data_IF_532667633732
#
_entry.id   IF_532667633732
#
_cell.length_a   1.000
_cell.length_b   1.000
_cell.length_c   1.000
_cell.angle_alpha   90.00
_cell.angle_beta   90.00
_cell.angle_gamma   90.00
#
_symmetry.space_group_name_H-M   'P 1'
#
loop_
_entity.id
_entity.type
_entity.pdbx_description
1 polymer ?
#
# COMPACT_ATOMS: atom_id res chain seq x y z
N UNK A 1 1.53 28.24 20.17
CA UNK A 1 2.60 28.84 20.42
C UNK A 1 2.55 29.54 19.41
N UNK A 2 1.75 30.09 18.06
CA UNK A 2 2.47 31.13 17.21
C UNK A 2 2.57 29.99 16.53
N UNK A 3 4.31 30.74 15.51
CA UNK A 3 4.65 29.97 14.62
C UNK A 3 6.31 29.90 15.77
N UNK A 4 6.55 28.96 15.07
CA UNK A 4 8.24 28.58 15.98
C UNK A 4 9.54 28.75 14.69
N UNK A 5 10.61 29.19 15.10
CA UNK A 5 11.91 28.89 14.10
C UNK A 5 13.50 28.39 15.05
N UNK A 6 14.00 27.44 14.84
CA UNK A 6 14.74 26.92 16.13
C UNK A 6 16.64 26.72 14.78
N UNK A 7 16.99 27.76 14.65
CA UNK A 7 18.48 27.04 14.44
C UNK A 7 19.14 25.53 15.33
N UNK A 8 18.36 26.01 16.16
CA UNK A 8 18.92 24.05 16.91
C UNK A 8 17.45 23.16 17.21
N UNK A 9 17.50 21.89 17.30
CA UNK A 9 16.81 21.28 17.74
C UNK A 9 15.67 21.20 19.39
N UNK A 10 14.69 21.87 19.29
CA UNK A 10 13.70 21.82 20.22
C UNK A 10 12.93 21.00 20.36
N UNK A 11 13.30 20.62 21.88
CA UNK A 11 12.27 19.46 22.65
C UNK A 11 11.37 20.44 23.39
N UNK A 12 10.37 19.62 22.86
CA UNK A 12 9.04 20.73 23.68
C UNK A 12 8.50 19.54 24.55
N UNK A 13 8.30 19.89 25.66
CA UNK A 13 7.68 18.88 26.62
C UNK A 13 6.58 19.74 27.86
N UNK A 14 5.52 19.10 27.59
CA UNK A 14 3.82 19.15 27.62
C UNK A 14 3.70 18.53 28.46
N UNK A 15 2.48 18.53 29.86
CA UNK A 15 1.61 17.80 30.49
C UNK A 15 0.37 17.45 30.24
N UNK A 16 0.06 18.54 29.11
CA UNK A 16 -0.88 18.77 28.38
C UNK A 16 -0.71 18.80 27.02
N UNK A 17 -1.76 19.44 26.12
CA UNK A 17 -1.55 19.37 25.03
C UNK A 17 -0.34 20.61 23.81
N UNK A 18 -0.38 19.91 23.54
CA UNK A 18 0.71 20.97 22.53
C UNK A 18 0.48 21.56 21.15
N UNK A 19 0.06 22.80 20.90
CA UNK A 19 -0.44 23.35 19.59
C UNK A 19 0.20 24.35 19.16
N UNK A 20 0.19 24.84 17.62
CA UNK A 20 1.21 26.02 17.44
C UNK A 20 0.88 25.84 15.96
N UNK A 21 1.22 26.52 14.92
CA UNK A 21 0.72 27.36 13.55
C UNK A 21 1.81 26.65 12.84
N UNK A 22 2.88 27.15 12.43
CA UNK A 22 4.13 26.08 12.10
C UNK A 22 5.69 26.48 12.77
N UNK A 23 6.58 25.48 12.12
CA UNK A 23 7.53 25.38 12.48
C UNK A 23 8.90 25.11 11.43
N UNK A 24 9.76 25.92 11.12
CA UNK A 24 10.69 26.20 10.67
C UNK A 24 12.34 25.79 11.12
N UNK A 25 12.87 24.84 11.10
CA UNK A 25 13.97 24.75 11.60
C UNK A 25 14.73 23.07 11.42
N UNK A 26 16.04 22.78 12.11
CA UNK A 26 16.59 21.22 12.32
C UNK A 26 15.57 20.69 12.49
N UNK A 27 15.78 19.63 13.56
CA UNK A 27 14.96 18.62 14.10
C UNK A 27 13.55 19.03 15.14
N UNK A 28 12.37 18.16 15.01
CA UNK A 28 11.68 18.94 16.35
C UNK A 28 10.97 17.55 16.85
N UNK A 29 11.04 17.50 18.02
CA UNK A 29 10.56 16.59 18.94
C UNK A 29 9.51 17.14 20.16
N UNK A 30 8.40 16.47 20.39
CA UNK A 30 7.37 16.87 21.13
C UNK A 30 6.75 15.47 21.67
N UNK A 31 6.77 15.94 23.25
CA UNK A 31 6.59 14.88 24.12
C UNK A 31 5.58 15.26 25.00
N UNK A 32 3.85 15.16 24.43
CA UNK A 32 2.78 16.16 25.04
C UNK A 32 2.25 14.65 26.03
N UNK A 33 1.86 15.14 27.46
CA UNK A 33 0.86 14.07 27.49
C UNK A 33 -0.11 14.14 27.19
N UNK A 34 -1.10 15.28 26.23
CA UNK A 34 -2.05 15.19 25.49
C UNK A 34 -2.00 15.31 24.08
N UNK A 35 -3.07 15.63 23.08
CA UNK A 35 -3.35 16.21 22.14
C UNK A 35 -1.90 16.80 21.66
N UNK A 36 -1.57 16.36 20.27
CA UNK A 36 -0.78 17.43 19.31
C UNK A 36 -1.47 17.54 17.99
N UNK A 37 -1.44 19.58 18.04
CA UNK A 37 -1.34 20.11 16.54
C UNK A 37 -0.79 20.74 15.83
N UNK A 38 -0.60 20.77 15.00
CA UNK A 38 0.58 21.62 14.01
C UNK A 38 -0.01 21.86 12.60
N UNK A 39 0.08 23.02 11.85
CA UNK A 39 -0.88 22.89 10.72
C UNK A 39 0.75 22.54 9.91
N UNK A 40 2.10 23.41 10.29
CA UNK A 40 2.91 23.36 8.74
C UNK A 40 4.12 22.68 9.51
N UNK A 41 5.39 21.59 9.12
CA UNK A 41 6.45 21.43 9.78
C UNK A 41 7.22 21.41 8.62
N UNK A 42 8.39 22.15 8.78
CA UNK A 42 9.47 21.97 7.60
C UNK A 42 10.91 22.07 8.35
N UNK A 43 11.83 20.80 7.97
CA UNK A 43 12.70 20.37 8.76
C UNK A 43 13.45 20.43 7.69
N UNK A 44 14.86 21.31 8.25
CA UNK A 44 16.29 21.65 7.01
C UNK A 44 17.42 21.01 7.76
N UNK A 45 17.69 20.31 8.42
CA UNK A 45 18.59 19.54 9.14
C UNK A 45 18.27 18.54 10.36
N UNK A 46 19.59 17.99 10.97
CA UNK A 46 19.81 17.65 12.19
C UNK A 46 20.50 18.49 13.10
N UNK A 47 20.41 18.08 14.63
CA UNK A 47 21.25 18.93 15.80
C UNK A 47 22.19 18.00 16.36
N UNK A 48 23.64 17.53 15.97
CA UNK A 48 24.14 16.64 16.94
C UNK A 48 24.15 17.46 18.39
N UNK A 49 23.58 18.36 18.92
CA UNK A 49 23.68 18.30 20.29
C UNK A 49 22.93 18.67 21.55
N UNK A 50 21.27 18.65 20.55
CA UNK A 50 19.92 18.56 20.89
C UNK A 50 19.61 17.42 20.76
N UNK A 51 20.08 16.48 20.38
CA UNK A 51 18.74 15.61 19.84
C UNK A 51 18.12 14.21 20.82
N UNK A 52 17.71 13.43 20.21
CA UNK A 52 16.93 12.17 21.03
C UNK A 52 17.58 11.32 20.00
N UNK A 53 18.01 10.39 20.66
CA UNK A 53 18.40 8.78 20.46
C UNK A 53 18.20 8.00 21.46
N UNK A 54 16.77 6.99 21.09
CA UNK A 54 16.34 6.33 21.46
C UNK A 54 15.53 5.02 20.55
N UNK A 55 15.57 3.53 21.07
CA UNK A 55 14.84 3.15 20.80
C UNK A 55 13.53 2.63 21.10
N UNK A 56 11.95 2.85 20.22
CA UNK A 56 11.16 2.73 20.42
C UNK A 56 10.71 1.78 19.84
N UNK A 57 9.43 0.92 20.86
CA UNK A 57 8.89 -0.02 20.39
C UNK A 57 7.70 0.35 19.91
N UNK A 58 6.65 -0.41 18.57
CA UNK A 58 5.37 0.24 18.38
C UNK A 58 4.86 -0.89 19.10
N UNK A 59 3.15 -0.33 19.03
CA UNK A 59 2.14 -1.43 19.16
C UNK A 59 1.99 -2.56 18.95
N UNK A 60 3.08 -2.69 17.68
CA UNK A 60 2.70 -4.28 16.99
C UNK A 60 4.08 -5.08 16.97
N UNK A 61 4.72 -4.26 18.28
CA UNK A 61 6.56 -5.22 18.71
C UNK A 61 7.32 -4.34 18.17
N UNK A 62 7.06 -3.96 16.80
CA UNK A 62 8.37 -3.78 15.71
C UNK A 62 9.27 -2.69 16.71
N UNK A 63 10.65 -2.90 16.88
CA UNK A 63 11.42 -1.64 17.27
C UNK A 63 11.86 -0.76 15.90
N UNK A 64 11.92 0.47 16.46
CA UNK A 64 12.29 1.57 15.72
C UNK A 64 13.81 2.30 16.31
N UNK A 65 14.68 2.93 15.57
CA UNK A 65 15.10 4.04 15.86
C UNK A 65 14.93 4.95 15.42
N UNK A 66 15.26 5.98 17.05
CA UNK A 66 15.24 7.69 16.89
C UNK A 66 16.49 8.37 16.95
N UNK A 67 17.34 8.93 16.20
CA UNK A 67 18.23 9.02 16.07
C UNK A 67 18.13 10.55 15.35
N UNK A 68 18.18 11.92 16.12
CA UNK A 68 17.80 12.84 15.56
C UNK A 68 19.76 13.95 15.79
N UNK A 69 20.76 13.06 16.23
CA UNK A 69 21.86 13.53 16.03
C UNK A 69 22.32 13.64 14.65
N UNK A 70 22.21 12.27 13.88
CA UNK A 70 22.45 12.79 12.28
C UNK A 70 21.03 12.41 11.34
N UNK A 71 20.51 12.20 11.97
CA UNK A 71 18.93 12.68 10.85
C UNK A 71 18.06 13.53 10.90
N UNK A 72 17.81 14.49 9.94
CA UNK A 72 16.86 15.26 10.43
C UNK A 72 15.52 14.44 10.75
N UNK A 73 14.87 15.17 12.16
CA UNK A 73 13.69 13.83 12.45
C UNK A 73 12.67 14.95 13.02
N UNK A 74 11.57 14.94 12.36
CA UNK A 74 10.51 14.78 13.17
C UNK A 74 9.87 13.80 14.22
N UNK A 75 9.62 13.87 15.77
CA UNK A 75 9.11 13.11 16.26
C UNK A 75 8.27 13.62 17.08
N UNK A 76 6.64 13.31 17.36
CA UNK A 76 5.70 13.92 18.14
C UNK A 76 5.19 12.40 18.77
N UNK A 77 5.31 12.61 20.04
CA UNK A 77 4.64 11.64 21.12
C UNK A 77 3.01 12.44 21.49
N UNK A 78 2.02 11.75 21.48
CA UNK A 78 1.31 12.19 22.15
C UNK A 78 0.54 11.51 22.64
N UNK A 79 -0.19 12.26 23.95
CA UNK A 79 -0.84 11.25 24.82
C UNK A 79 0.29 10.41 25.78
N UNK A 80 1.55 10.42 26.18
CA UNK A 80 2.10 9.99 26.94
C UNK A 80 2.56 10.20 28.19
N UNK A 81 2.51 9.07 29.05
CA UNK A 81 3.04 9.82 30.46
C UNK A 81 4.61 10.31 31.04
N UNK A 82 5.44 9.59 29.57
CA UNK A 82 6.78 9.70 29.49
C UNK A 82 7.20 10.90 28.99
N UNK A 83 6.94 12.22 29.59
CA UNK A 83 6.99 13.40 29.21
C UNK A 83 8.46 13.69 29.48
N UNK A 84 9.12 13.40 30.07
CA UNK A 84 10.61 14.10 30.26
C UNK A 84 10.92 15.40 31.02
N UNK A 85 11.91 15.06 31.58
CA UNK A 85 12.36 16.55 32.30
C UNK A 85 13.83 17.31 31.90
N UNK A 86 13.73 18.58 31.66
CA UNK A 86 12.94 19.54 32.07
C UNK A 86 11.37 19.85 31.20
N UNK A 87 10.26 20.43 31.98
CA UNK A 87 9.32 20.30 31.48
C UNK A 87 9.26 22.09 30.59
N UNK A 88 8.95 22.11 29.58
CA UNK A 88 9.31 23.30 29.06
C UNK A 88 9.98 22.93 27.25
N UNK A 89 10.42 23.99 27.11
CA UNK A 89 11.20 24.04 25.64
C UNK A 89 12.84 23.99 25.58
N UNK A 90 13.46 23.33 25.26
CA UNK A 90 14.95 23.11 25.26
C UNK A 90 15.01 23.87 23.72
N UNK A 91 16.33 23.89 23.47
CA UNK A 91 16.55 23.86 21.95
C UNK A 91 16.11 25.54 21.65
N UNK A 92 15.91 26.48 22.63
CA UNK A 92 15.63 27.86 22.69
C UNK A 92 14.87 28.46 21.31
N UNK A 93 13.93 28.01 20.65
CA UNK A 93 13.15 28.50 19.45
C UNK A 93 12.96 29.97 19.81
N UNK A 94 12.66 30.28 18.20
CA UNK A 94 12.40 31.76 18.53
C UNK A 94 10.77 31.98 18.33
N UNK A 95 10.04 32.30 19.02
CA UNK A 95 9.07 32.05 18.76
C UNK A 95 7.98 33.76 18.46
N UNK A 96 7.68 33.68 17.09
CA UNK A 96 7.34 34.81 16.09
C UNK A 96 6.42 35.45 16.64
N UNK A 97 5.69 35.12 17.99
CA UNK A 97 4.26 36.11 18.42
C UNK A 97 4.47 36.92 19.69
N UNK A 98 3.31 37.69 19.92
CA UNK A 98 3.20 38.73 21.12
C UNK A 98 2.20 37.49 21.93
N UNK A 99 2.27 36.33 22.17
CA UNK A 99 1.57 35.66 22.48
C UNK A 99 1.43 35.76 24.11
N UNK A 100 0.43 35.25 24.79
CA UNK A 100 1.07 34.88 26.35
C UNK A 100 2.13 33.47 26.44
N UNK A 101 2.58 33.47 27.41
CA UNK A 101 3.45 32.60 27.88
C UNK A 101 3.06 31.14 28.15
N UNK A 102 3.77 30.07 27.10
CA UNK A 102 3.06 28.84 26.97
C UNK A 102 2.70 27.99 28.38
N UNK A 103 1.67 27.54 28.64
CA UNK A 103 1.70 26.93 29.93
C UNK A 103 1.92 25.27 29.30
N UNK A 104 2.45 24.59 30.50
CA UNK A 104 3.20 23.26 30.39
C UNK A 104 2.54 22.49 31.09
N UNK A 105 1.42 22.77 31.94
CA UNK A 105 0.76 21.71 32.86
C UNK A 105 -0.85 21.71 33.00
N UNK A 106 -1.43 22.08 32.30
CA UNK A 106 -2.76 21.82 31.77
C UNK A 106 -2.58 20.35 31.54
N UNK A 107 -4.11 19.91 32.16
CA UNK A 107 -4.54 18.46 32.06
C UNK A 107 -4.78 17.92 30.45
N UNK A 108 -4.46 17.09 30.34
CA UNK A 108 -4.40 16.53 28.68
C UNK A 108 -5.98 16.46 28.04
N UNK A 109 -6.59 16.22 27.25
CA UNK A 109 -7.63 16.54 26.61
C UNK A 109 -7.76 15.18 25.87
N UNK A 110 -7.08 14.90 25.18
CA UNK A 110 -7.02 13.58 24.07
C UNK A 110 -5.85 13.38 23.74
N UNK A 111 -5.35 11.66 22.96
CA UNK A 111 -3.92 11.78 22.54
C UNK A 111 -3.92 11.81 20.99
N UNK A 112 -4.65 12.88 20.10
CA UNK A 112 -4.89 12.85 18.95
C UNK A 112 -3.43 13.64 18.26
N UNK A 113 -3.25 13.15 16.82
CA UNK A 113 -2.14 14.04 16.42
C UNK A 113 -2.96 14.66 15.27
N UNK A 114 -2.68 16.00 15.13
CA UNK A 114 -3.17 16.59 14.09
C UNK A 114 -2.20 17.42 13.30
N UNK A 115 -1.94 16.84 12.08
CA UNK A 115 -0.61 17.61 11.09
C UNK A 115 -1.61 18.08 9.61
N UNK A 116 -1.22 19.16 9.29
CA UNK A 116 -1.11 19.37 8.28
C UNK A 116 0.07 19.29 7.21
N UNK A 117 1.03 20.13 7.21
CA UNK A 117 1.96 19.84 6.12
C UNK A 117 3.09 19.50 7.11
N UNK A 118 4.01 18.27 6.30
CA UNK A 118 5.46 18.12 6.84
C UNK A 118 6.52 17.74 5.79
N UNK A 119 7.05 18.87 5.78
CA UNK A 119 8.57 18.78 4.30
C UNK A 119 9.70 18.66 5.35
N UNK A 120 10.67 17.14 5.26
CA UNK A 120 11.71 17.23 5.51
C UNK A 120 12.88 17.47 4.17
N UNK A 121 13.50 18.70 4.00
CA UNK A 121 14.30 18.78 3.23
C UNK A 121 15.34 18.14 2.59
N UNK A 122 16.02 17.54 3.70
CA UNK A 122 17.30 16.90 3.75
C UNK A 122 17.04 15.16 3.36
N UNK A 123 18.15 14.99 3.01
CA UNK A 123 17.67 13.37 2.51
C UNK A 123 17.65 12.60 3.79
N UNK A 124 17.41 11.11 3.82
CA UNK A 124 17.68 10.06 5.21
C UNK A 124 16.97 10.81 6.50
N UNK A 125 15.82 11.53 6.35
CA UNK A 125 14.81 12.20 7.46
C UNK A 125 14.20 11.32 7.76
N UNK A 126 13.23 11.50 8.96
CA UNK A 126 12.47 10.44 9.57
C UNK A 126 11.70 11.25 10.06
N UNK A 127 10.02 11.07 9.79
CA UNK A 127 8.50 11.18 10.53
C UNK A 127 8.45 10.34 11.30
N UNK A 128 8.42 10.36 12.82
CA UNK A 128 7.45 9.44 13.72
C UNK A 128 6.82 9.98 14.56
N UNK A 129 5.29 9.89 14.44
CA UNK A 129 4.35 9.65 15.28
C UNK A 129 3.42 8.92 16.04
N UNK A 130 3.37 9.12 17.13
CA UNK A 130 2.77 7.99 17.99
C UNK A 130 2.42 8.74 18.99
N UNK A 131 0.73 7.95 19.25
CA UNK A 131 0.18 8.05 20.73
C UNK A 131 0.12 7.10 21.42
N UNK A 132 0.93 5.90 21.08
CA UNK A 132 1.00 4.78 21.99
C UNK A 132 2.31 4.33 22.52
N UNK A 133 3.65 5.67 22.42
CA UNK A 133 4.49 5.90 23.25
C UNK A 133 4.39 5.81 24.61
N UNK A 134 4.30 4.82 25.38
CA UNK A 134 4.37 4.68 26.93
C UNK A 134 2.61 5.76 27.00
N UNK A 135 1.71 4.71 26.72
CA UNK A 135 0.05 5.43 26.68
C UNK A 135 -0.31 6.29 27.69
N UNK A 136 -0.89 7.15 27.78
CA UNK A 136 -1.82 7.78 28.97
C UNK A 136 -2.33 6.97 29.06
N UNK A 137 -3.54 5.74 29.67
CA UNK A 137 -4.93 5.25 29.79
C UNK A 137 -5.92 6.45 30.08
N UNK A 138 -5.72 7.71 30.65
CA UNK A 138 -6.95 8.23 30.46
C UNK A 138 -7.49 9.04 29.18
N UNK A 139 -6.52 9.09 28.21
CA UNK A 139 -6.93 9.51 27.05
C UNK A 139 -6.35 8.90 25.83
N UNK A 140 -7.33 8.92 24.89
CA UNK A 140 -7.03 8.40 23.77
C UNK A 140 -7.27 9.32 22.58
N UNK A 141 -6.68 9.15 21.30
CA UNK A 141 -6.98 9.58 20.29
C UNK A 141 -6.66 8.35 18.85
N UNK A 142 -6.82 9.13 17.67
CA UNK A 142 -6.50 8.89 16.44
C UNK A 142 -5.68 10.40 15.81
N UNK A 143 -4.77 9.57 14.47
CA UNK A 143 -3.63 10.49 14.05
C UNK A 143 -4.10 10.76 12.43
N UNK A 144 -4.42 12.03 12.45
CA UNK A 144 -4.68 12.62 11.20
C UNK A 144 -3.32 13.69 10.43
N UNK A 145 -3.07 13.08 8.83
CA UNK A 145 -2.08 13.91 8.61
C UNK A 145 -2.74 13.83 6.98
N UNK A 146 -2.73 15.38 6.49
CA UNK A 146 -2.24 16.20 5.36
C UNK A 146 -1.44 15.63 4.45
N UNK A 147 -0.58 16.27 4.65
CA UNK A 147 1.00 15.74 3.66
C UNK A 147 2.22 15.52 4.64
N UNK A 148 2.87 14.54 4.17
CA UNK A 148 4.18 14.54 4.23
C UNK A 148 5.19 14.29 3.09
N UNK A 149 6.11 14.70 3.01
CA UNK A 149 7.04 14.64 2.37
C UNK A 149 8.49 14.44 2.82
N UNK A 150 9.22 13.48 2.62
CA UNK A 150 10.40 12.94 2.92
C UNK A 150 11.20 12.95 1.95
N UNK A 151 11.02 13.44 0.13
CA UNK A 151 11.48 12.86 -0.41
C UNK A 151 12.60 13.78 -0.93
N UNK A 152 13.94 12.67 -1.74
CA UNK A 152 14.98 13.21 -2.34
C UNK A 152 15.16 13.53 -3.64
N UNK A 153 14.65 14.83 -3.73
CA UNK A 153 14.71 15.22 -5.42
C UNK A 153 16.04 15.14 -5.56
N UNK A 154 17.32 15.63 -4.99
CA UNK A 154 18.38 16.08 -5.89
C UNK A 154 19.55 15.37 -6.10
N UNK A 155 18.82 14.46 -7.19
CA UNK A 155 19.50 13.21 -7.55
C UNK A 155 20.82 12.99 -6.90
N UNK A 156 20.94 12.59 -5.77
CA UNK A 156 21.75 12.13 -4.85
C UNK A 156 22.06 10.73 -4.72
N UNK A 157 23.43 10.45 -4.07
CA UNK A 157 23.39 8.88 -3.83
C UNK A 157 22.50 8.58 -2.27
N UNK A 158 21.70 9.13 -2.02
CA UNK A 158 21.36 9.76 -0.69
C UNK A 158 19.78 9.18 -0.61
N UNK A 159 19.20 8.45 0.55
CA UNK A 159 17.73 7.70 0.22
C UNK A 159 16.52 8.83 0.86
N UNK A 160 15.22 8.67 -0.20
CA UNK A 160 14.53 9.07 0.57
C UNK A 160 14.65 9.22 2.12
N UNK A 161 13.77 9.91 3.16
CA UNK A 161 13.59 9.78 4.53
C UNK A 161 12.72 8.53 4.97
N UNK A 162 12.06 8.29 6.20
CA UNK A 162 11.62 6.88 6.59
C UNK A 162 10.01 7.77 7.15
N UNK A 163 8.89 7.52 6.64
CA UNK A 163 7.33 7.54 7.40
C UNK A 163 7.11 6.59 8.32
N UNK A 164 6.83 6.87 9.97
CA UNK A 164 6.35 6.12 10.66
C UNK A 164 5.22 6.25 11.62
N UNK A 165 3.99 5.72 11.44
CA UNK A 165 2.57 6.48 12.25
C UNK A 165 2.43 5.11 13.32
N UNK A 166 2.30 5.31 14.02
CA UNK A 166 1.80 4.39 15.25
C UNK A 166 0.39 4.82 16.06
N UNK A 167 -1.21 4.47 15.87
CA UNK A 167 -2.13 5.11 16.42
C UNK A 167 -2.73 3.80 17.31
N UNK A 168 -3.03 4.20 18.38
CA UNK A 168 -4.15 3.92 19.29
C UNK A 168 -5.01 3.38 19.01
N UNK A 169 -6.00 4.30 18.07
CA UNK A 169 -7.34 3.89 17.42
C UNK A 169 -6.93 4.04 15.83
N UNK A 170 -7.37 4.72 15.44
CA UNK A 170 -7.52 5.49 13.61
C UNK A 170 -6.45 5.74 13.04
N UNK A 171 -5.63 5.61 12.43
CA UNK A 171 -4.96 6.57 11.27
C UNK A 171 -5.98 7.02 9.93
N UNK A 172 -6.67 8.62 9.84
CA UNK A 172 -6.80 9.18 8.66
C UNK A 172 -6.24 10.02 7.84
N UNK A 173 -6.48 9.59 6.52
CA UNK A 173 -5.21 9.63 5.92
C UNK A 173 -6.83 10.34 4.43
N UNK A 174 -6.66 11.82 4.72
CA UNK A 174 -8.20 12.27 3.69
C UNK A 174 -7.20 13.07 2.65
N UNK A 175 -7.71 13.01 1.51
CA UNK A 175 -6.75 14.31 0.51
C UNK A 175 -7.97 15.34 0.33
N UNK A 176 -7.61 15.72 -0.61
CA UNK A 176 -8.67 16.77 -1.11
C UNK A 176 -9.13 16.60 -2.50
N UNK A 177 -10.24 16.27 -3.08
CA UNK A 177 -10.94 16.00 -4.46
C UNK A 177 -10.49 17.20 -5.43
N UNK A 178 -9.32 18.32 -4.98
CA UNK A 178 -9.21 19.70 -5.31
C UNK A 178 -7.97 19.50 -6.31
N UNK A 179 -7.95 20.20 -6.92
CA UNK A 179 -6.80 20.37 -8.06
C UNK A 179 -6.16 21.35 -7.76
N UNK A 180 -6.52 22.58 -6.49
CA UNK A 180 -5.97 23.81 -6.33
C UNK A 180 -5.13 23.51 -5.28
N UNK A 181 -5.55 22.38 -4.41
CA UNK A 181 -5.12 22.34 -2.90
C UNK A 181 -3.93 21.66 -2.95
N UNK A 182 -3.06 21.38 -1.79
CA UNK A 182 -1.99 20.46 -2.05
C UNK A 182 -2.64 18.87 -1.24
N UNK A 183 -2.19 18.16 -2.57
CA UNK A 183 -3.09 16.80 -2.72
C UNK A 183 -2.59 16.39 -1.20
N UNK A 184 -3.48 15.33 -0.53
CA UNK A 184 -3.36 14.50 0.55
C UNK A 184 -2.23 13.44 -0.17
N UNK A 185 -0.69 13.16 0.60
CA UNK A 185 -0.03 12.53 0.42
C UNK A 185 0.93 11.99 1.26
N UNK A 186 1.77 11.20 1.27
CA UNK A 186 2.68 10.33 1.99
C UNK A 186 3.65 10.20 1.21
N UNK A 187 5.07 10.98 0.38
CA UNK A 187 5.74 10.59 -0.41
C UNK A 187 6.82 10.42 0.23
N UNK A 188 7.83 9.06 -0.13
CA UNK A 188 9.20 9.06 -0.12
C UNK A 188 10.01 8.62 -0.94
N UNK A 189 10.23 9.52 -2.04
CA UNK A 189 10.62 9.44 -3.18
C UNK A 189 12.32 9.50 -3.28
N UNK A 190 13.01 9.24 -4.54
CA UNK A 190 14.49 9.50 -4.97
C UNK A 190 14.35 9.80 -6.22
N UNK A 191 14.96 10.75 -6.31
CA UNK A 191 15.37 11.15 -8.16
C UNK A 191 16.46 10.58 -8.38
N UNK A 192 17.28 10.30 -7.27
CA UNK A 192 19.16 9.73 -7.54
C UNK A 192 19.10 8.11 -7.65
N UNK A 193 20.32 7.80 -7.10
CA UNK A 193 21.00 6.62 -7.11
C UNK A 193 20.65 5.74 -5.46
N UNK A 194 20.00 6.98 -5.09
CA UNK A 194 19.78 6.59 -3.25
C UNK A 194 18.23 5.85 -2.97
N UNK A 195 17.92 4.70 -2.18
CA UNK A 195 16.44 4.45 -1.89
C UNK A 195 15.76 5.21 -1.71
N UNK A 196 14.14 4.67 -1.93
CA UNK A 196 12.78 4.98 -1.54
C UNK A 196 12.83 5.09 0.07
N UNK A 197 12.20 6.03 0.38
CA UNK A 197 11.80 5.17 1.93
C UNK A 197 11.07 4.49 2.68
N UNK A 198 10.89 4.43 4.03
CA UNK A 198 10.26 3.22 4.74
C UNK A 198 8.94 4.10 5.02
N UNK A 199 7.49 3.58 4.76
CA UNK A 199 6.34 3.94 4.87
C UNK A 199 5.62 3.31 5.67
N UNK A 200 5.50 3.47 7.50
CA UNK A 200 4.67 2.29 8.09
C UNK A 200 3.82 3.01 9.06
N UNK A 201 2.46 2.08 8.54
CA UNK A 201 1.39 3.00 8.98
C UNK A 201 0.78 1.70 9.76
N UNK A 202 0.61 1.75 11.40
CA UNK A 202 0.40 0.57 12.42
C UNK A 202 -1.23 1.43 12.84
N UNK A 203 -1.74 0.60 12.98
CA UNK A 203 -3.35 1.38 13.48
C UNK A 203 -4.03 0.26 14.73
N UNK A 204 -4.43 0.43 15.41
CA UNK A 204 -5.15 -0.69 16.78
C UNK A 204 -5.96 -1.07 16.23
N UNK A 205 -7.45 -0.52 15.39
CA UNK A 205 -8.15 0.31 14.75
C UNK A 205 -8.35 0.27 12.52
N UNK A 206 -8.97 1.65 12.94
CA UNK A 206 -9.19 1.71 11.18
C UNK A 206 -7.46 2.53 10.65
N UNK A 207 -7.09 2.14 9.00
CA UNK A 207 -6.32 2.97 8.33
C UNK A 207 -7.42 3.38 7.26
N UNK A 208 -7.90 4.20 6.94
CA UNK A 208 -8.72 5.18 6.16
C UNK A 208 -8.12 5.69 5.30
N UNK A 209 -7.91 5.96 4.18
CA UNK A 209 -7.39 6.42 2.84
C UNK A 209 -8.43 7.01 2.22
N UNK A 210 -8.85 8.15 1.91
CA UNK A 210 -10.38 8.69 0.83
C UNK A 210 -9.63 9.62 0.21
N UNK A 211 -10.47 10.49 -0.76
CA UNK A 211 -10.69 11.37 -1.29
C UNK A 211 -9.05 11.98 -1.72
N UNK A 212 -8.52 11.01 -2.80
CA UNK A 212 -7.70 11.06 -3.80
C UNK A 212 -6.19 11.39 -2.47
N UNK A 213 -5.78 10.43 -1.53
CA UNK A 213 -4.72 10.64 -0.74
C UNK A 213 -4.15 9.26 -1.34
N UNK A 214 -2.92 9.90 -1.73
CA UNK A 214 -1.40 8.98 -2.28
C UNK A 214 -0.93 8.66 -0.97
N UNK A 215 -0.61 7.33 -0.69
CA UNK A 215 0.85 7.28 0.08
C UNK A 215 1.87 6.16 -1.12
N UNK A 216 3.48 6.80 -1.24
CA UNK A 216 3.76 6.46 -2.29
C UNK A 216 5.46 6.30 -1.60
N UNK A 217 6.24 4.96 -2.15
CA UNK A 217 7.72 5.49 -1.80
C UNK A 217 8.07 4.47 -3.62
N UNK A 218 8.25 5.37 -4.48
CA UNK A 218 9.10 5.37 -5.52
C UNK A 218 10.27 6.30 -5.91
N UNK A 219 10.54 5.57 -6.79
CA UNK A 219 12.01 5.89 -7.43
C UNK A 219 11.93 6.50 -9.11
N UNK A 220 12.62 7.69 -9.78
CA UNK A 220 12.51 7.75 -10.89
C UNK A 220 14.05 7.65 -10.76
N UNK A 221 15.15 7.49 -10.07
CA UNK A 221 16.56 7.12 -10.54
C UNK A 221 17.04 5.28 -10.21
N UNK A 222 18.05 5.35 -10.74
CA UNK A 222 19.19 3.97 -10.54
C UNK A 222 18.67 2.95 -9.24
N UNK A 223 18.01 3.85 -7.89
CA UNK A 223 18.17 3.28 -6.46
C UNK A 223 16.98 2.45 -6.67
N UNK A 224 16.40 1.76 -5.49
CA UNK A 224 14.93 0.81 -5.45
C UNK A 224 13.97 1.38 -4.23
N UNK A 225 12.72 1.22 -5.21
CA UNK A 225 11.31 2.48 -4.15
C UNK A 225 11.62 1.16 -2.84
N UNK A 226 11.20 2.51 -2.36
CA UNK A 226 11.21 1.84 -0.58
C UNK A 226 9.87 0.88 -0.03
N UNK A 227 9.67 0.39 0.90
CA UNK A 227 8.88 -0.44 1.56
C UNK A 227 7.61 0.46 1.89
N UNK A 228 6.42 -0.51 2.02
CA UNK A 228 5.18 0.45 2.63
C UNK A 228 4.46 -0.91 3.52
N UNK A 229 4.33 -0.85 4.54
CA UNK A 229 3.57 -2.02 5.48
C UNK A 229 2.56 -1.07 6.24
N UNK A 230 1.29 -1.74 6.33
CA UNK A 230 0.22 -1.56 6.57
C UNK A 230 -0.13 -2.41 7.73
N UNK A 231 -0.50 -1.97 8.83
CA UNK A 231 -1.23 -2.74 9.58
C UNK A 231 -2.40 -1.84 10.60
N UNK A 232 -3.48 -3.00 10.95
CA UNK A 232 -5.11 -2.13 11.41
C UNK A 232 -5.54 -3.60 11.12
N UNK A 233 -6.94 -3.40 12.12
CA UNK A 233 -7.95 -4.67 12.05
C UNK A 233 -8.93 -4.02 11.03
N UNK A 234 -8.96 -2.96 10.63
CA UNK A 234 -9.48 -2.62 8.68
C UNK A 234 -8.66 -1.44 8.41
N UNK A 235 -8.72 -1.95 7.04
CA UNK A 235 -7.97 -1.53 6.19
C UNK A 235 -8.84 -0.70 5.21
N UNK A 236 -9.28 0.63 4.92
CA UNK A 236 -9.97 0.88 3.54
C UNK A 236 -9.67 2.14 2.48
N UNK A 237 -9.13 1.40 1.83
CA UNK A 237 -8.80 2.65 0.92
C UNK A 237 -9.62 2.89 -0.29
N UNK A 238 -10.08 4.26 -0.81
CA UNK A 238 -11.58 4.70 -1.03
C UNK A 238 -11.31 5.56 -1.98
N UNK A 239 -12.44 6.10 -2.89
CA UNK A 239 -12.71 7.54 -3.28
C UNK A 239 -11.47 7.98 -3.83
N UNK A 240 -10.69 7.37 -4.92
CA UNK A 240 -9.35 7.20 -5.81
C UNK A 240 -8.29 7.37 -5.20
N UNK A 241 -7.82 7.12 -3.77
CA UNK A 241 -7.31 6.70 -2.90
C UNK A 241 -6.00 5.44 -3.03
N UNK A 242 -5.19 5.95 -3.21
CA UNK A 242 -4.01 4.89 -3.99
C UNK A 242 -2.70 4.57 -2.20
N UNK A 243 -2.53 3.40 -2.58
CA UNK A 243 -1.09 2.73 -2.00
C UNK A 243 -0.16 2.25 -2.98
N UNK A 244 1.16 2.56 -3.10
CA UNK A 244 2.04 1.81 -3.83
C UNK A 244 3.42 2.40 -3.85
N UNK A 245 3.96 1.20 -4.42
CA UNK A 245 5.29 1.20 -4.24
C UNK A 245 5.76 1.03 -6.13
N UNK A 246 6.34 2.12 -6.87
CA UNK A 246 6.43 2.22 -8.31
C UNK A 246 8.08 2.68 -8.90
N UNK A 247 8.48 2.08 -10.19
CA UNK A 247 9.25 2.72 -10.54
C UNK A 247 9.32 3.11 -12.14
N UNK A 248 10.10 4.25 -12.65
CA UNK A 248 10.02 5.20 -13.56
C UNK A 248 11.06 4.79 -14.15
N UNK A 249 12.12 4.32 -13.26
CA UNK A 249 13.62 4.16 -14.27
C UNK A 249 14.50 2.79 -14.01
N UNK A 250 15.73 2.81 -14.16
CA UNK A 250 16.47 1.21 -13.85
C UNK A 250 16.28 0.50 -12.73
N UNK A 251 15.75 2.06 -11.61
CA UNK A 251 15.39 0.73 -10.18
C UNK A 251 14.46 0.25 -10.00
N UNK A 252 14.78 -0.91 -9.16
CA UNK A 252 13.29 -1.73 -8.98
C UNK A 252 12.17 -1.13 -8.50
N UNK A 253 10.81 -1.47 -8.75
CA UNK A 253 10.00 -1.22 -7.61
C UNK A 253 10.04 -1.69 -6.61
N UNK A 254 9.77 -1.28 -5.14
CA UNK A 254 9.50 -1.90 -3.74
C UNK A 254 8.71 -2.88 -3.06
N UNK A 255 8.75 -3.20 -2.02
CA UNK A 255 7.79 -3.83 -1.35
C UNK A 255 6.57 -3.46 -0.60
N UNK A 256 5.18 -3.92 -1.07
CA UNK A 256 4.23 -3.46 0.08
C UNK A 256 3.55 -4.54 0.82
N UNK A 257 3.72 -4.51 2.10
CA UNK A 257 3.04 -5.30 2.90
C UNK A 257 1.98 -5.04 3.31
N UNK A 258 0.67 -5.26 3.33
CA UNK A 258 -0.67 -5.23 4.00
C UNK A 258 -1.08 -6.55 5.61
N UNK A 259 -1.21 -6.27 6.83
CA UNK A 259 -1.53 -7.13 7.69
C UNK A 259 -2.99 -6.47 8.12
N UNK A 260 -4.31 -7.41 7.82
CA UNK A 260 -5.23 -6.79 8.09
C UNK A 260 -5.89 -7.74 8.72
N UNK A 261 -7.20 -7.60 9.27
CA UNK A 261 -8.37 -8.71 9.40
C UNK A 261 -9.67 -8.30 8.24
N UNK A 262 -9.50 -6.96 7.87
CA UNK A 262 -10.56 -6.46 6.33
C UNK A 262 -10.05 -5.84 5.73
N UNK A 263 -9.67 -5.63 4.29
CA UNK A 263 -9.15 -4.83 3.56
C UNK A 263 -10.20 -4.47 2.10
N UNK A 264 -10.54 -3.40 2.46
CA UNK A 264 -12.13 -2.64 1.54
C UNK A 264 -11.30 -2.00 0.73
N UNK A 265 -11.25 -2.18 -1.11
CA UNK A 265 -10.87 -1.42 -1.92
C UNK A 265 -12.40 -1.08 -2.83
N UNK A 266 -12.70 0.09 -2.77
CA UNK A 266 -13.92 0.59 -3.12
C UNK A 266 -13.71 1.65 -4.08
N UNK A 267 -14.79 2.41 -4.94
CA UNK A 267 -14.57 3.67 -5.61
C UNK A 267 -13.70 4.39 -6.10
N UNK A 268 -12.78 3.54 -6.83
CA UNK A 268 -11.27 3.43 -7.16
C UNK A 268 -10.20 3.13 -6.56
N UNK A 269 -10.41 2.91 -5.33
CA UNK A 269 -8.95 3.08 -4.24
C UNK A 269 -7.93 1.72 -5.32
N UNK A 270 -7.08 2.18 -4.81
CA UNK A 270 -6.09 1.64 -5.69
C UNK A 270 -4.94 1.32 -4.24
N UNK A 271 -4.05 0.00 -4.44
CA UNK A 271 -3.06 -0.66 -4.24
C UNK A 271 -1.94 -1.77 -5.26
N UNK A 272 -0.89 -0.37 -5.22
CA UNK A 272 -0.17 -1.00 -6.47
C UNK A 272 1.48 -1.09 -6.39
N UNK A 273 1.92 -2.30 -6.68
CA UNK A 273 3.29 -2.34 -6.77
C UNK A 273 4.00 -2.96 -8.27
N UNK A 274 3.96 -1.42 -9.14
CA UNK A 274 4.27 -1.41 -10.60
C UNK A 274 5.56 -0.98 -11.11
N UNK A 275 5.82 -1.03 -12.43
CA UNK A 275 7.25 -0.70 -12.98
C UNK A 275 6.63 -0.01 -14.13
N UNK A 276 6.96 1.47 -14.69
CA UNK A 276 6.63 2.18 -16.07
C UNK A 276 8.40 2.02 -16.83
N UNK A 277 9.63 1.27 -16.37
CA UNK A 277 10.15 1.38 -17.26
C UNK A 277 11.32 0.48 -17.50
N UNK A 278 12.67 0.16 -16.76
CA UNK A 278 13.34 -0.93 -16.92
C UNK A 278 13.30 -1.54 -16.11
N UNK A 279 13.28 -1.27 -14.37
CA UNK A 279 13.47 -1.54 -13.52
C UNK A 279 11.94 -2.76 -13.37
N UNK A 280 12.38 -4.10 -12.74
CA UNK A 280 11.33 -4.89 -12.47
C UNK A 280 10.04 -4.33 -11.26
N UNK A 281 9.13 -4.76 -11.49
CA UNK A 281 7.82 -4.36 -10.72
C UNK A 281 8.15 -5.16 -9.23
N UNK A 282 7.66 -4.12 -8.08
CA UNK A 282 7.76 -5.07 -7.00
C UNK A 282 7.22 -6.18 -6.09
N UNK A 283 7.30 -6.48 -4.91
CA UNK A 283 6.09 -7.26 -4.73
C UNK A 283 4.73 -7.37 -3.75
N UNK A 284 3.86 -7.54 -3.51
CA UNK A 284 2.54 -6.67 -2.95
C UNK A 284 2.63 -8.28 -1.94
N UNK A 285 2.26 -8.44 -1.21
CA UNK A 285 1.34 -9.11 0.14
C UNK A 285 0.46 -8.42 0.57
N UNK A 286 -0.53 -9.36 0.46
CA UNK A 286 -1.85 -9.00 1.60
C UNK A 286 -1.63 -10.22 2.22
N UNK A 287 -1.89 -9.95 3.79
CA UNK A 287 -2.63 -11.12 4.77
C UNK A 287 -3.89 -10.51 5.35
N UNK A 288 -5.40 -11.07 5.63
CA UNK A 288 -6.16 -10.45 5.54
C UNK A 288 -6.41 -11.70 6.28
N UNK A 289 -6.80 -11.70 7.80
CA UNK A 289 -7.40 -12.86 8.33
C UNK A 289 -9.37 -13.32 8.23
N UNK A 290 -9.58 -12.08 7.70
CA UNK A 290 -11.11 -12.73 7.59
C UNK A 290 -11.51 -12.02 5.97
N UNK A 291 -11.17 -11.15 5.52
CA UNK A 291 -11.48 -10.81 4.07
C UNK A 291 -10.91 -9.38 3.70
N UNK A 292 -10.56 -9.87 2.19
CA UNK A 292 -10.23 -8.84 0.68
C UNK A 292 -11.77 -8.69 -0.08
N UNK A 293 -11.85 -7.48 0.19
CA UNK A 293 -12.84 -7.19 -1.11
C UNK A 293 -12.48 -5.81 -1.82
N UNK A 294 -12.60 -5.77 -2.76
CA UNK A 294 -11.85 -5.15 -4.13
C UNK A 294 -13.81 -5.16 -5.18
N UNK A 295 -13.84 -3.33 -5.33
CA UNK A 295 -15.38 -3.35 -5.68
C UNK A 295 -15.27 -1.82 -5.88
N UNK A 296 -16.43 -2.13 -7.71
CA UNK A 296 -16.17 -0.82 -8.02
C UNK A 296 -15.11 -0.52 -8.81
N UNK A 297 -15.64 1.07 -9.70
CA UNK A 297 -14.75 1.81 -10.12
C UNK A 297 -15.27 3.28 -9.99
N UNK A 298 -13.71 4.11 -9.42
CA UNK A 298 -13.90 5.35 -9.27
C UNK A 298 -14.09 6.19 -10.30
N UNK A 299 -14.28 7.20 -9.85
CA UNK A 299 -14.69 8.40 -11.46
C UNK A 299 -14.47 9.63 -10.75
N UNK A 300 -13.20 10.22 -11.76
CA UNK A 300 -12.83 11.45 -11.85
C UNK A 300 -12.70 12.45 -12.95
N UNK A 301 -12.63 13.73 -12.94
CA UNK A 301 -12.42 14.02 -14.64
C UNK A 301 -11.66 13.48 -15.15
N UNK A 302 -10.46 13.45 -15.72
CA UNK A 302 -9.88 12.26 -15.97
C UNK A 302 -10.17 11.30 -16.68
N UNK A 303 -11.06 10.03 -16.03
CA UNK A 303 -11.84 9.28 -16.54
C UNK A 303 -12.61 8.19 -15.08
N UNK A 304 -12.78 6.96 -15.50
CA UNK A 304 -12.75 6.03 -14.53
C UNK A 304 -12.07 5.25 -15.02
N UNK A 305 -11.71 4.68 -13.39
CA UNK A 305 -10.16 3.89 -12.73
C UNK A 305 -11.22 2.85 -12.10
N UNK A 306 -10.83 1.72 -11.98
CA UNK A 306 -11.19 0.30 -11.09
C UNK A 306 -10.71 0.98 -9.73
N UNK A 307 -11.28 0.16 -8.36
CA UNK A 307 -10.30 -0.31 -7.58
C UNK A 307 -9.54 -1.62 -7.76
N UNK A 308 -8.69 -1.78 -7.27
CA UNK A 308 -7.62 -2.56 -7.93
C UNK A 308 -6.40 -2.73 -7.03
N UNK A 309 -5.71 -4.10 -7.10
CA UNK A 309 -4.32 -5.20 -6.42
C UNK A 309 -3.76 -5.12 -7.79
N UNK A 310 -2.77 -4.10 -8.01
CA UNK A 310 -1.92 -4.44 -9.55
C UNK A 310 -0.21 -4.58 -8.96
N UNK A 311 0.11 -5.79 -9.25
CA UNK A 311 1.79 -5.48 -9.33
C UNK A 311 2.22 -5.77 -10.72
N UNK A 312 2.35 -5.20 -11.73
CA UNK A 312 2.50 -5.52 -12.89
C UNK A 312 3.58 -4.37 -13.49
N UNK A 313 3.88 -4.72 -14.63
CA UNK A 313 4.70 -3.67 -15.90
C UNK A 313 4.53 -3.62 -16.53
N UNK A 314 4.34 -1.78 -16.74
CA UNK A 314 3.75 -1.26 -17.77
C UNK A 314 3.68 -1.42 -18.89
N UNK A 315 2.37 -1.12 -20.22
CA UNK A 315 3.42 -0.87 -21.55
C UNK A 315 4.30 -1.00 -22.11
N UNK A 316 5.35 -0.06 -21.54
CA UNK A 316 6.22 0.02 -22.11
C UNK A 316 7.53 -0.20 -21.65
N UNK A 317 7.28 -0.90 -20.53
CA UNK A 317 8.29 -1.41 -19.46
C UNK A 317 9.27 -2.53 -20.58
N UNK A 318 10.57 -2.52 -19.73
CA UNK A 318 11.26 -4.20 -20.26
C UNK A 318 11.62 -4.86 -19.13
N UNK A 319 11.11 -4.25 -17.69
CA UNK A 319 11.17 -4.65 -16.08
C UNK A 319 9.97 -5.73 -16.49
N UNK A 320 10.52 -6.53 -15.29
CA UNK A 320 9.40 -7.91 -15.54
C UNK A 320 7.83 -7.41 -14.21
N UNK A 321 7.00 -7.96 -15.01
CA UNK A 321 5.80 -8.16 -13.79
C UNK A 321 6.24 -8.19 -12.37
N UNK A 322 5.55 -7.55 -11.44
CA UNK A 322 5.69 -8.17 -9.95
C UNK A 322 5.47 -9.36 -9.36
N UNK A 323 5.18 -9.61 -7.87
CA UNK A 323 4.49 -10.44 -7.54
C UNK A 323 3.53 -10.44 -6.69
N UNK A 324 2.41 -10.98 -6.68
CA UNK A 324 1.27 -10.56 -5.65
C UNK A 324 0.88 -11.59 -5.21
N UNK A 325 0.96 -12.07 -3.66
CA UNK A 325 0.04 -12.89 -2.81
C UNK A 325 -0.90 -12.25 -1.87
N UNK A 326 -2.11 -12.90 -1.98
CA UNK A 326 -2.68 -12.34 -0.77
C UNK A 326 -3.51 -13.76 -0.40
N UNK A 327 -3.60 -13.95 0.59
CA UNK A 327 -3.69 -14.75 2.28
C UNK A 327 -5.01 -14.31 2.92
N UNK A 328 -5.96 -14.74 2.36
CA UNK A 328 -7.31 -14.50 2.97
C UNK A 328 -8.35 -15.78 3.27
N UNK A 329 -9.57 -16.41 4.10
CA UNK A 329 -10.46 -16.89 4.18
C UNK A 329 -11.53 -16.42 2.91
N UNK A 330 -11.61 -15.30 2.79
CA UNK A 330 -12.52 -14.89 1.28
C UNK A 330 -11.97 -13.66 0.63
N UNK A 331 -12.00 -13.72 -0.53
CA UNK A 331 -11.33 -12.75 -1.30
C UNK A 331 -13.01 -12.56 -2.15
N UNK A 332 -13.23 -11.71 -2.20
CA UNK A 332 -14.81 -10.82 -3.20
C UNK A 332 -13.73 -9.55 -4.11
N UNK A 333 -14.18 -9.88 -5.55
CA UNK A 333 -14.05 -9.04 -6.57
C UNK A 333 -15.51 -8.87 -7.60
N UNK A 334 -15.58 -7.76 -7.94
CA UNK A 334 -17.08 -7.44 -8.26
C UNK A 334 -17.37 -6.13 -8.95
N UNK A 335 -17.96 -5.61 -9.55
CA UNK A 335 -18.61 -4.54 -9.86
C UNK A 335 -17.57 -4.00 -10.71
N UNK A 336 -16.22 -4.37 -11.29
CA UNK A 336 -15.47 -3.89 -12.20
C UNK A 336 -14.14 -4.10 -11.34
N UNK A 337 -13.97 -4.19 -10.04
CA UNK A 337 -12.92 -4.22 -9.36
C UNK A 337 -12.18 -4.91 -10.07
N UNK A 338 -10.50 -4.99 -9.95
CA UNK A 338 -9.73 -5.34 -10.53
C UNK A 338 -7.95 -6.75 -9.39
N UNK A 339 -7.59 -7.53 -9.88
CA UNK A 339 -6.48 -7.83 -9.56
C UNK A 339 -5.97 -8.43 -10.48
N UNK A 340 -4.20 -8.04 -10.08
CA UNK A 340 -3.84 -8.42 -11.43
C UNK A 340 -1.96 -8.18 -11.36
N UNK A 341 -1.27 -8.75 -12.24
CA UNK A 341 0.07 -8.95 -12.03
C UNK A 341 0.57 -8.60 -14.15
N UNK A 342 -0.21 -8.52 -14.57
CA UNK A 342 0.20 -8.59 -16.32
C UNK A 342 0.22 -7.19 -16.41
N UNK A 343 0.76 -6.54 -17.73
CA UNK A 343 0.54 -5.53 -18.52
C UNK A 343 -1.04 -5.48 -19.41
N UNK A 344 -1.39 -4.41 -18.27
CA UNK A 344 -2.86 -4.04 -18.71
C UNK A 344 -2.80 -2.62 -20.12
N UNK A 345 -2.43 -3.08 -21.27
CA UNK A 345 -2.99 -2.06 -22.42
C UNK A 345 -3.78 -1.59 -22.82
N UNK A 346 -5.16 -2.12 -21.78
CA UNK A 346 -6.35 -2.28 -22.61
C UNK A 346 -7.30 -0.59 -22.10
N UNK A 347 -6.30 0.11 -21.17
CA UNK A 347 -7.20 1.29 -20.51
C UNK A 347 -6.75 2.83 -21.61
N UNK A 348 -6.41 2.59 -22.49
CA UNK A 348 -6.56 3.37 -23.73
C UNK A 348 -7.06 2.59 -25.04
N UNK A 349 -8.07 2.40 -25.56
CA UNK A 349 -9.22 2.47 -26.40
C UNK A 349 -10.35 1.58 -26.45
N UNK A 350 -11.23 1.59 -26.28
CA UNK A 350 -12.58 1.70 -26.98
C UNK A 350 -12.54 0.17 -27.12
N UNK A 351 -13.82 -0.53 -25.80
CA UNK A 351 -14.37 -1.55 -26.19
C UNK A 351 -15.42 -1.68 -25.19
N UNK A 352 -16.92 -1.22 -25.14
CA UNK A 352 -17.90 -1.11 -24.93
C UNK A 352 -18.29 -2.64 -24.88
N UNK A 353 -18.50 -3.62 -23.92
CA UNK A 353 -19.23 -4.31 -24.19
C UNK A 353 -20.40 -4.63 -22.70
N UNK A 354 -21.25 -3.92 -22.55
CA UNK A 354 -21.86 -4.39 -21.79
C UNK A 354 -22.28 -5.81 -20.80
N UNK A 355 -22.09 -6.48 -20.06
CA UNK A 355 -22.60 -7.62 -19.20
C UNK A 355 -24.08 -7.47 -19.29
N UNK A 356 -24.54 -8.29 -20.06
CA UNK A 356 -26.31 -8.71 -19.74
C UNK A 356 -26.89 -8.68 -18.22
N UNK A 357 -27.70 -7.54 -17.76
CA UNK A 357 -28.57 -7.29 -16.52
C UNK A 357 -29.00 -8.80 -16.09
N UNK A 358 -28.25 -9.57 -15.84
CA UNK A 358 -28.86 -10.56 -14.58
C UNK A 358 -28.13 -10.26 -13.56
N UNK A 359 -28.91 -9.40 -12.94
CA UNK A 359 -28.75 -9.27 -11.30
C UNK A 359 -28.67 -11.01 -10.55
N UNK A 360 -27.33 -11.35 -10.28
CA UNK A 360 -27.48 -12.38 -9.50
C UNK A 360 -27.73 -11.66 -8.31
N UNK A 361 -29.06 -11.97 -7.49
CA UNK A 361 -28.75 -11.96 -5.99
C UNK A 361 -28.05 -12.57 -5.16
N UNK A 362 -27.32 -12.15 -5.04
CA UNK A 362 -25.59 -12.91 -4.32
C UNK A 362 -26.58 -13.16 -2.81
N UNK A 363 -27.87 -12.51 -2.42
CA UNK A 363 -27.80 -13.14 -0.98
C UNK A 363 -28.40 -14.14 -0.62
N UNK A 364 -29.11 -15.08 -1.90
CA UNK A 364 -29.70 -16.31 -1.98
C UNK A 364 -28.20 -17.50 -2.53
N UNK A 365 -27.32 -17.11 -2.97
CA UNK A 365 -26.35 -17.91 -3.20
C UNK A 365 -25.56 -18.08 -1.66
N UNK A 366 -25.32 -17.01 -0.97
CA UNK A 366 -24.62 -16.81 0.43
C UNK A 366 -25.71 -17.75 1.15
N UNK A 367 -27.04 -17.94 1.16
CA UNK A 367 -28.09 -18.83 2.11
C UNK A 367 -27.75 -20.01 1.55
N UNK A 368 -27.05 -20.77 0.45
CA UNK A 368 -27.62 -22.41 -0.03
C UNK A 368 -26.02 -22.91 0.16
N UNK A 369 -25.10 -22.20 0.60
CA UNK A 369 -23.30 -22.39 0.69
C UNK A 369 -23.33 -23.09 2.00
N UNK A 370 -23.08 -24.89 1.96
CA UNK A 370 -22.80 -25.24 2.99
C UNK A 370 -21.58 -25.01 3.30
N UNK A 371 -21.15 -24.01 4.58
CA UNK A 371 -19.92 -23.51 4.88
C UNK A 371 -19.03 -25.01 5.53
N UNK A 372 -18.73 -25.89 5.12
CA UNK A 372 -17.82 -27.19 6.03
C UNK A 372 -16.56 -25.88 6.42
N UNK A 373 -16.92 -26.37 7.76
CA UNK A 373 -15.59 -25.54 8.59
C UNK A 373 -14.49 -26.63 8.67
N UNK A 374 -13.83 -26.78 7.44
CA UNK A 374 -12.81 -27.29 8.04
C UNK A 374 -11.70 -25.97 8.61
N UNK A 375 -11.54 -26.87 9.95
CA UNK A 375 -9.89 -26.40 10.26
C UNK A 375 -8.66 -26.78 9.16
N UNK A 376 -8.41 -25.78 8.56
CA UNK A 376 -7.10 -25.61 8.29
C UNK A 376 -6.48 -24.68 6.63
N UNK A 377 -5.85 -23.69 7.42
CA UNK A 377 -5.28 -23.35 6.31
C UNK A 377 -6.28 -21.82 5.63
N UNK A 378 -5.81 -20.48 5.76
CA UNK A 378 -6.53 -19.56 4.95
C UNK A 378 -6.11 -19.91 3.25
N UNK A 379 -7.36 -19.59 2.43
CA UNK A 379 -7.16 -19.67 1.00
C UNK A 379 -6.08 -18.44 0.53
N UNK A 380 -4.91 -18.92 -0.55
CA UNK A 380 -3.57 -18.45 -0.70
C UNK A 380 -4.05 -17.69 -2.12
N UNK A 381 -4.29 -17.05 -2.98
CA UNK A 381 -4.04 -16.75 -4.45
C UNK A 381 -2.81 -16.00 -4.34
N UNK A 382 -1.54 -16.86 -5.36
CA UNK A 382 -0.60 -16.16 -6.24
C UNK A 382 -0.88 -15.89 -7.28
N UNK A 383 -0.45 -14.74 -7.55
CA UNK A 383 -0.04 -14.35 -9.13
C UNK A 383 1.26 -14.01 -9.28
N UNK A 384 1.74 -14.56 -10.53
CA UNK A 384 3.35 -14.29 -10.68
C UNK A 384 3.74 -13.85 -12.08
N UNK A 385 3.94 -12.31 -12.16
CA UNK A 385 4.24 -11.73 -13.55
C UNK A 385 5.10 -12.55 -14.82
N UNK A 386 4.10 -12.53 -15.78
CA UNK A 386 5.16 -12.74 -17.02
C UNK A 386 6.26 -12.23 -17.66
N UNK A 387 6.09 -11.31 -17.23
CA UNK A 387 7.60 -10.24 -17.82
C UNK A 387 7.10 -9.22 -18.78
N UNK A 388 8.45 -7.92 -19.09
CA UNK A 388 7.83 -7.08 -19.57
C UNK A 388 8.34 -7.23 -21.03
N UNK A 389 7.89 -6.10 -21.90
CA UNK A 389 8.40 -6.28 -23.09
C UNK A 389 9.77 -6.71 -23.75
N UNK A 390 9.76 -7.79 -24.52
CA UNK A 390 11.32 -8.84 -24.85
C UNK A 390 12.05 -7.06 -25.86
N UNK A 391 13.63 -7.64 -24.97
CA UNK A 391 14.52 -6.63 -25.13
C UNK A 391 14.80 -6.86 -27.32
N UNK A 392 14.14 -8.04 -27.73
CA UNK A 392 15.16 -8.92 -28.70
C UNK A 392 13.96 -9.92 -28.81
N UNK A 393 13.83 -10.35 -30.39
CA UNK A 393 13.05 -11.04 -30.68
C UNK A 393 13.41 -12.53 -30.11
N UNK A 394 12.31 -13.34 -29.19
CA UNK A 394 12.45 -14.54 -28.63
C UNK A 394 13.48 -14.66 -26.94
N UNK A 395 13.93 -13.64 -26.89
CA UNK A 395 14.21 -13.30 -25.76
C UNK A 395 13.40 -13.61 -24.39
N UNK A 396 12.02 -13.90 -24.10
CA UNK A 396 10.99 -13.82 -23.37
C UNK A 396 11.18 -15.13 -23.08
N UNK A 397 11.38 -15.35 -21.28
CA UNK A 397 11.21 -17.12 -20.60
C UNK A 397 9.21 -17.08 -20.66
N UNK A 398 8.91 -18.06 -21.30
CA UNK A 398 7.65 -18.42 -20.83
C UNK A 398 7.78 -19.24 -19.77
N UNK A 399 6.23 -18.53 -19.31
CA UNK A 399 6.17 -18.74 -17.66
C UNK A 399 5.86 -20.25 -17.18
N UNK A 400 6.65 -20.89 -17.00
CA UNK A 400 6.51 -22.29 -16.48
C UNK A 400 5.41 -23.04 -15.87
N UNK A 401 4.18 -21.82 -15.49
CA UNK A 401 2.81 -22.08 -15.22
C UNK A 401 1.86 -21.74 -17.00
N UNK A 402 1.99 -23.54 -17.14
CA UNK A 402 0.94 -23.46 -17.77
C UNK A 402 -0.53 -22.74 -17.51
N UNK A 403 -1.16 -21.67 -18.73
CA UNK A 403 -2.55 -21.22 -18.44
C UNK A 403 -3.15 -22.53 -18.97
N UNK A 404 -3.17 -23.70 -18.09
CA UNK A 404 -4.00 -24.78 -18.60
C UNK A 404 -3.10 -25.98 -19.08
N UNK A 405 -3.40 -27.00 -18.46
CA UNK A 405 -2.77 -28.44 -18.87
C UNK A 405 -4.10 -28.87 -19.73
N UNK A 406 -3.76 -28.75 -20.73
CA UNK A 406 -4.63 -29.44 -22.33
C UNK A 406 -3.79 -31.10 -22.09
N UNK A 407 -4.31 -31.65 -21.00
CA UNK A 407 -3.65 -33.26 -21.45
C UNK A 407 -4.15 -33.58 -23.04
N UNK A 408 -2.58 -33.67 -23.38
CA UNK A 408 -3.11 -34.69 -25.05
C UNK A 408 -2.86 -35.93 -24.58
N UNK A 409 -3.87 -36.61 -25.08
CA UNK A 409 -3.98 -38.09 -25.32
C UNK A 409 -3.04 -38.82 -25.67
N UNK A 410 -2.15 -39.40 -25.07
CA UNK A 410 -0.79 -39.66 -25.38
C UNK A 410 -0.65 -40.60 -26.46
N UNK A 411 0.03 -40.00 -27.53
CA UNK A 411 0.49 -41.30 -29.03
C UNK A 411 1.32 -41.54 -28.85
N UNK A 412 1.76 -43.03 -28.44
CA UNK A 412 2.04 -43.74 -28.73
C UNK A 412 2.12 -44.85 -27.60
N UNK A 413 2.07 -46.17 -28.17
CA UNK A 413 1.99 -47.49 -27.80
C UNK A 413 3.08 -47.75 -26.75
N UNK A 414 2.64 -48.23 -25.25
CA UNK A 414 3.18 -48.94 -24.77
C UNK A 414 2.42 -49.24 -23.30
N UNK A 415 1.60 -50.31 -22.94
CA UNK A 415 1.35 -51.05 -21.83
C UNK A 415 1.07 -50.15 -20.47
N UNK A 416 -0.35 -50.10 -20.51
CA UNK A 416 -1.59 -50.52 -19.33
C UNK A 416 -2.45 -51.74 -19.72
N UNK A 417 -1.99 -52.84 -18.60
CA UNK A 417 -2.89 -53.66 -19.09
C UNK A 417 -4.35 -53.70 -18.48
N UNK A 418 -5.18 -53.19 -19.86
CA UNK A 418 -6.11 -53.03 -19.70
C UNK A 418 -7.27 -54.06 -20.29
N UNK A 419 -8.28 -55.21 -19.78
CA UNK A 419 -8.51 -56.55 -20.15
C UNK A 419 -9.64 -56.07 -21.64
N UNK A 420 -9.02 -54.91 -22.70
CA UNK A 420 -10.18 -54.90 -24.12
C UNK A 420 -9.38 -54.28 -24.88
N UNK A 421 -9.19 -55.61 -26.19
CA UNK A 421 -8.33 -55.40 -27.20
C UNK A 421 -8.77 -54.06 -27.60
N UNK A 422 -8.32 -52.36 -28.31
CA UNK A 422 -8.14 -51.83 -29.75
C UNK A 422 -8.56 -53.06 -30.64
N UNK A 423 -9.84 -52.87 -31.08
CA UNK A 423 -10.42 -53.46 -32.29
C UNK A 423 -11.02 -52.27 -33.16
N UNK A 424 -10.14 -52.41 -34.44
CA UNK A 424 -10.97 -51.36 -35.15
C UNK A 424 -12.67 -51.18 -35.59
N UNK A 425 -13.59 -50.30 -35.73
CA UNK A 425 -14.94 -50.66 -35.81
C UNK A 425 -15.50 -51.20 -36.55
N UNK A 426 -16.40 -52.29 -36.88
CA UNK A 426 -17.20 -53.43 -37.45
C UNK A 426 -18.44 -53.08 -37.96
N UNK A 427 -18.94 -53.34 -39.45
CA UNK A 427 -20.22 -53.01 -39.27
C UNK A 427 -21.15 -53.63 -38.33
N UNK A 428 -21.95 -52.71 -37.74
CA UNK A 428 -22.90 -53.73 -36.58
C UNK A 428 -22.49 -53.07 -35.23
N UNK A 429 -21.31 -52.72 -35.14
CA UNK A 429 -20.75 -51.80 -33.92
C UNK A 429 -21.53 -50.26 -33.64
N UNK A 430 -22.30 -49.78 -32.67
CA UNK A 430 -23.09 -48.73 -32.49
C UNK A 430 -22.33 -47.32 -32.95
N UNK A 431 -23.32 -46.70 -33.77
CA UNK A 431 -22.46 -45.57 -34.81
C UNK A 431 -22.88 -44.18 -33.45
N UNK A 432 -21.96 -43.56 -32.72
CA UNK A 432 -22.03 -42.52 -32.04
C UNK A 432 -22.00 -41.52 -32.78
N UNK A 433 -22.97 -40.53 -32.38
CA UNK A 433 -23.01 -39.27 -33.33
C UNK A 433 -22.41 -38.41 -32.69
N UNK A 434 -22.06 -37.21 -33.40
CA UNK A 434 -21.27 -36.26 -32.77
C UNK A 434 -22.28 -34.90 -32.29
N UNK A 435 -21.92 -34.88 -30.82
CA UNK A 435 -22.80 -33.40 -30.58
C UNK A 435 -22.72 -32.26 -31.23
N UNK A 436 -21.61 -31.95 -31.37
CA UNK A 436 -20.76 -30.51 -31.99
C UNK A 436 -19.65 -30.82 -32.75
N UNK A 437 -19.82 -29.94 -33.44
CA UNK A 437 -18.39 -29.57 -34.90
C UNK A 437 -18.05 -28.02 -34.50
N UNK A 438 -16.48 -28.27 -34.65
CA UNK A 438 -16.00 -27.24 -33.90
C UNK A 438 -14.89 -27.28 -34.88
N UNK A 439 -14.39 -25.34 -35.19
CA UNK A 439 -13.68 -24.89 -36.50
C UNK A 439 -12.73 -24.78 -35.85
N UNK A 440 -11.50 -25.21 -35.73
CA UNK A 440 -9.93 -25.21 -35.80
C UNK A 440 -9.71 -23.93 -36.16
N UNK A 441 -8.19 -23.21 -35.87
CA UNK A 441 -7.80 -22.34 -35.95
C UNK A 441 -6.65 -22.49 -37.51
N UNK A 442 -6.30 -23.26 -37.62
CA UNK A 442 -5.87 -24.02 -39.26
C UNK A 442 -6.92 -24.59 -39.95
N UNK A 443 -7.98 -24.54 -39.64
CA UNK A 443 -9.23 -24.63 -40.74
C UNK A 443 -9.83 -26.17 -40.24
N UNK A 444 -9.28 -27.24 -39.65
CA UNK A 444 -9.53 -28.65 -39.27
C UNK A 444 -11.21 -28.52 -38.59
N UNK A 445 -11.73 -29.66 -38.48
CA UNK A 445 -12.95 -29.67 -37.98
C UNK A 445 -12.93 -30.73 -37.15
N UNK A 446 -13.20 -30.81 -35.81
CA UNK A 446 -13.21 -31.48 -34.81
C UNK A 446 -14.85 -31.75 -33.99
N UNK A 447 -14.48 -33.08 -34.34
CA UNK A 447 -15.97 -33.76 -33.48
C UNK A 447 -16.13 -33.90 -32.57
N UNK A 448 -16.88 -33.10 -31.62
CA UNK A 448 -16.72 -33.63 -30.18
C UNK A 448 -18.45 -34.34 -29.37
N UNK A 449 -18.42 -34.55 -28.62
CA UNK A 449 -19.27 -35.07 -27.33
C UNK A 449 -19.16 -35.09 -25.69
N UNK A 450 -20.09 -34.29 -25.28
CA UNK A 450 -19.94 -34.42 -23.82
C UNK A 450 -19.88 -36.32 -23.22
N UNK A 451 -18.49 -36.03 -22.16
CA UNK A 451 -18.84 -37.48 -21.46
C UNK A 451 -19.83 -37.52 -20.55
N UNK A 452 -20.41 -38.50 -20.48
CA UNK A 452 -22.13 -39.24 -19.37
C UNK A 452 -20.84 -39.31 -18.16
N UNK A 453 -21.35 -38.95 -16.91
CA UNK A 453 -20.69 -38.71 -15.79
C UNK A 453 -20.59 -40.22 -15.78
#
# INVERSE_FOLDING_TARGET
MGNLSSPHDPIIRSGGDVSFNSYEGASLHIFAGGAVTVDDVKITGSDPTNNIQETVTLSNGTQISIDGSTRPTLDIRAGTTNIGNPIGITGNPTLNQRANQPLFSEPPTTANITIGQVIIEPPNGQVFLTNQYQPNAAVTGSIEVRTINTSNTKSTVENAGDVIIDSGKDIMLIGTNSLTDNQGLIVAITSGSGQGGQIKLVANQEILLKDDFFVTSHTFGSGKGGEITIEAKSVTVKDGALVGTSTFSEGDAGSLRIKTQELLLKDGGQVSAITFAEGDAGSLTINASELVQVIGIGVSADGKFPSAIFAQAFKDSTGKGGSLKINTPLLLVFDGGRIGTTIDASLIENSLTFLPDNQIDTTTLLSNSCIFRSREQPGSLIITGSGGKPTAPGSGRISPFATGTVRTIPSDGSSIPSTQADRPWQIGDPIVEPQRVYRLADGRLVLSRECVE
#
